data_IF_024011245790
#
_entry.id   IF_024011245790
#
_cell.length_a   1.000
_cell.length_b   1.000
_cell.length_c   1.000
_cell.angle_alpha   90.00
_cell.angle_beta   90.00
_cell.angle_gamma   90.00
#
_symmetry.space_group_name_H-M   'P 1'
#
loop_
_entity.id
_entity.type
_entity.pdbx_description
1 polymer ?
#
# COMPACT_ATOMS: atom_id res chain seq x y z
N UNK A 1 7.31 3.42 0.78
CA UNK A 1 5.53 2.97 0.82
C UNK A 1 5.27 2.93 1.98
N UNK A 2 5.92 1.53 2.51
CA UNK A 2 5.20 1.06 4.22
C UNK A 2 5.63 1.79 4.73
N UNK A 3 6.72 2.13 5.18
CA UNK A 3 7.36 3.11 6.51
C UNK A 3 6.84 4.95 6.25
N UNK A 4 6.50 5.29 4.70
CA UNK A 4 6.11 6.58 4.97
C UNK A 4 4.76 6.25 5.51
N UNK A 5 3.97 5.51 4.79
CA UNK A 5 2.28 5.45 5.40
C UNK A 5 2.12 5.13 7.13
N UNK A 6 3.48 4.08 7.21
CA UNK A 6 3.35 4.08 9.24
C UNK A 6 3.45 5.70 9.47
N UNK A 7 4.82 6.19 9.12
CA UNK A 7 4.43 7.41 9.54
C UNK A 7 3.75 8.56 9.32
N UNK A 8 2.53 8.34 8.16
CA UNK A 8 1.60 9.46 8.14
C UNK A 8 0.40 8.91 8.85
N UNK A 9 -0.06 7.70 9.71
CA UNK A 9 -0.56 7.37 10.17
C UNK A 9 -0.26 7.67 11.90
N UNK A 10 0.86 7.86 12.46
CA UNK A 10 1.41 8.04 13.67
C UNK A 10 0.54 9.39 14.41
N UNK A 11 0.20 10.35 13.29
CA UNK A 11 -0.70 11.24 14.14
C UNK A 11 -2.17 11.11 14.68
N UNK A 12 -2.80 10.07 13.24
CA UNK A 12 -4.12 9.45 14.16
C UNK A 12 -3.79 8.71 15.21
N UNK A 13 -2.82 8.22 15.55
CA UNK A 13 -3.15 7.45 17.03
C UNK A 13 -2.70 8.06 18.10
N UNK A 14 -2.02 9.49 17.40
CA UNK A 14 -1.45 10.20 19.03
C UNK A 14 -2.64 11.02 18.76
N UNK A 15 -3.56 11.56 18.35
CA UNK A 15 -4.79 12.52 18.11
C UNK A 15 -3.58 13.99 18.18
N UNK A 16 -2.22 13.76 17.52
CA UNK A 16 -1.72 15.23 17.39
C UNK A 16 -1.62 15.56 16.09
N UNK A 17 -1.64 16.81 15.72
CA UNK A 17 -1.20 17.59 14.06
C UNK A 17 0.22 17.39 13.56
N UNK A 18 0.43 16.98 12.56
CA UNK A 18 1.56 16.68 12.32
C UNK A 18 1.39 17.49 10.57
N UNK A 19 2.67 18.18 10.45
CA UNK A 19 2.27 18.58 9.06
C UNK A 19 3.85 18.71 8.36
N UNK A 20 4.04 18.37 7.04
CA UNK A 20 5.20 18.28 6.43
C UNK A 20 4.85 17.86 4.75
N UNK A 21 6.14 18.50 4.25
CA UNK A 21 5.70 17.81 2.41
C UNK A 21 6.70 16.67 2.48
N UNK A 22 7.20 15.89 3.29
CA UNK A 22 7.99 14.77 3.30
C UNK A 22 7.80 13.72 4.56
N UNK A 23 8.51 12.25 4.41
CA UNK A 23 8.32 11.74 5.49
C UNK A 23 9.20 11.97 6.62
N UNK A 24 10.59 12.65 6.96
CA UNK A 24 11.01 13.20 7.84
C UNK A 24 10.29 14.41 8.36
N UNK A 25 10.09 15.46 7.50
CA UNK A 25 9.26 16.24 8.13
C UNK A 25 8.37 15.91 9.12
N UNK A 26 7.19 15.30 8.53
CA UNK A 26 6.15 14.90 9.04
C UNK A 26 6.33 13.78 10.32
N UNK A 27 7.68 13.30 10.87
CA UNK A 27 8.31 12.29 11.56
C UNK A 27 8.58 13.58 12.63
N UNK A 28 9.62 14.35 12.37
CA UNK A 28 9.61 15.14 13.25
C UNK A 28 8.80 16.15 13.68
N UNK A 29 7.65 16.53 12.80
CA UNK A 29 6.55 17.34 13.11
C UNK A 29 6.32 16.65 14.40
N UNK A 30 6.18 15.40 14.31
CA UNK A 30 4.91 14.69 14.68
C UNK A 30 5.94 14.57 16.39
N UNK A 31 7.20 14.32 16.29
CA UNK A 31 7.84 14.21 17.38
C UNK A 31 7.52 15.75 18.38
N UNK A 32 7.85 16.59 17.87
CA UNK A 32 7.84 18.00 18.00
C UNK A 32 5.98 17.99 18.72
N UNK A 33 5.25 17.42 18.39
CA UNK A 33 3.79 17.44 18.58
C UNK A 33 3.51 16.19 19.94
N UNK A 34 4.25 15.71 20.22
CA UNK A 34 3.85 14.69 21.03
C UNK A 34 3.80 15.24 22.92
N UNK A 35 4.03 16.43 22.94
CA UNK A 35 3.40 17.11 24.38
C UNK A 35 1.96 17.51 24.23
N UNK A 36 1.46 17.45 23.35
CA UNK A 36 0.20 17.72 22.56
C UNK A 36 -0.83 16.43 22.27
N UNK A 37 -0.26 15.22 22.80
CA UNK A 37 -1.06 13.88 22.68
C UNK A 37 -2.37 14.02 23.31
N UNK A 38 -3.42 13.84 22.92
CA UNK A 38 -4.78 13.59 23.17
C UNK A 38 -4.55 11.98 24.29
N UNK A 39 -4.52 11.97 25.45
CA UNK A 39 -4.24 10.99 26.24
C UNK A 39 -5.86 9.48 25.87
N UNK A 40 -6.83 10.06 25.62
CA UNK A 40 -7.52 8.86 25.25
C UNK A 40 -7.76 8.39 23.99
N UNK A 41 -7.01 9.62 23.29
CA UNK A 41 -6.80 9.09 21.58
C UNK A 41 -5.03 7.84 21.69
N UNK A 42 -4.44 8.61 22.52
CA UNK A 42 -3.46 7.70 22.61
C UNK A 42 -3.85 5.96 23.37
N UNK A 43 -4.27 6.21 24.34
CA UNK A 43 -5.16 4.92 24.93
C UNK A 43 -5.90 4.04 23.91
N UNK A 44 -6.89 4.36 22.99
CA UNK A 44 -7.63 3.93 22.25
C UNK A 44 -6.52 3.26 20.77
N UNK A 45 -5.71 4.03 20.57
CA UNK A 45 -4.61 3.49 19.58
C UNK A 45 -3.55 2.76 20.42
N UNK A 46 -3.19 2.70 21.08
CA UNK A 46 -2.53 1.69 22.08
C UNK A 46 -3.21 -0.02 22.34
N UNK A 47 -4.14 0.15 22.46
CA UNK A 47 -4.99 -0.80 22.87
C UNK A 47 -5.32 -1.37 21.28
N UNK A 48 -5.69 -0.57 20.50
CA UNK A 48 -6.03 -1.39 19.30
C UNK A 48 -4.83 -2.03 18.31
N UNK A 49 -3.63 -1.37 18.35
CA UNK A 49 -2.65 -2.06 17.90
C UNK A 49 -1.84 -3.27 18.94
N UNK A 50 -2.10 -3.39 20.38
CA UNK A 50 -2.10 -4.60 20.98
C UNK A 50 -3.03 -5.38 20.35
N UNK A 51 -4.70 -5.34 20.30
CA UNK A 51 -5.53 -6.16 19.88
C UNK A 51 -4.96 -6.85 18.50
N UNK A 52 -4.94 -6.11 17.62
CA UNK A 52 -4.64 -6.84 16.29
C UNK A 52 -3.36 -7.15 16.26
N UNK A 53 -2.30 -7.19 16.95
CA UNK A 53 -1.05 -7.92 17.12
C UNK A 53 -1.80 -9.00 17.70
N UNK A 54 -2.18 -8.81 18.32
CA UNK A 54 -2.63 -10.35 20.02
C UNK A 54 -3.36 -11.09 19.07
N UNK A 55 -4.46 -10.64 18.04
CA UNK A 55 -5.34 -11.48 17.38
C UNK A 55 -4.38 -12.15 15.79
N UNK A 56 -3.41 -11.39 15.38
CA UNK A 56 -2.59 -11.64 14.73
C UNK A 56 -1.93 -12.90 14.89
N UNK A 57 -1.34 -13.19 15.92
CA UNK A 57 0.08 -14.10 16.48
C UNK A 57 -1.36 -15.08 17.41
N UNK A 58 -2.10 -15.22 17.87
CA UNK A 58 -2.90 -15.91 18.48
C UNK A 58 -4.01 -16.74 18.27
N UNK A 59 -4.47 -15.67 17.25
CA UNK A 59 -5.58 -16.54 16.57
C UNK A 59 -5.84 -15.66 15.28
N UNK A 60 -4.83 -16.08 14.58
CA UNK A 60 -4.89 -15.64 12.90
C UNK A 60 -5.77 -16.33 12.10
N UNK A 61 -6.88 -17.23 12.31
CA UNK A 61 -7.89 -17.75 11.27
C UNK A 61 -8.97 -17.03 11.39
N UNK A 62 -8.93 -15.56 12.27
CA UNK A 62 -10.25 -14.51 13.02
C UNK A 62 -9.17 -13.06 11.81
N UNK A 63 -9.96 -12.86 11.22
CA UNK A 63 -10.61 -11.63 10.53
C UNK A 63 -10.18 -10.47 11.53
N UNK A 64 -8.66 -10.18 11.50
CA UNK A 64 -8.25 -9.10 12.88
C UNK A 64 -8.68 -7.72 12.80
N UNK A 65 -8.29 -7.66 11.43
CA UNK A 65 -8.77 -5.99 11.27
C UNK A 65 -10.35 -5.83 11.19
N UNK A 66 -11.74 -6.77 10.98
CA UNK A 66 -12.91 -6.65 11.06
C UNK A 66 -13.69 -6.65 12.63
N UNK A 67 -12.65 -7.89 13.16
CA UNK A 67 -12.85 -7.40 14.85
C UNK A 67 -12.68 -6.61 15.22
N UNK A 68 -11.61 -5.61 14.90
CA UNK A 68 -10.69 -4.43 15.52
C UNK A 68 -11.80 -3.25 15.52
N UNK A 69 -12.46 -3.33 14.44
CA UNK A 69 -13.39 -2.12 13.51
C UNK A 69 -14.26 -2.30 14.34
N UNK A 70 -15.29 -3.50 14.01
CA UNK A 70 -16.36 -3.49 15.21
C UNK A 70 -16.06 -3.42 16.58
N UNK A 71 -15.02 -3.44 17.39
CA UNK A 71 -15.06 -3.48 18.64
C UNK A 71 -14.41 -1.91 19.18
N UNK A 72 -14.09 -1.00 18.11
CA UNK A 72 -13.76 -0.05 18.03
C UNK A 72 -15.45 0.80 17.79
N UNK A 73 -15.77 0.82 16.96
CA UNK A 73 -17.67 1.15 16.94
C UNK A 73 -17.81 1.03 18.04
N UNK A 74 -18.11 -0.34 18.87
CA UNK A 74 -18.78 -0.59 20.22
C UNK A 74 -18.20 0.20 20.95
N UNK A 75 -16.56 0.45 20.83
CA UNK A 75 -16.38 1.22 21.91
C UNK A 75 -16.43 2.61 22.03
N UNK A 76 -16.74 3.15 20.78
CA UNK A 76 -17.15 4.75 20.98
C UNK A 76 -19.00 4.73 21.07
N UNK A 77 -19.60 3.92 21.04
CA UNK A 77 -21.22 3.48 21.18
C UNK A 77 -21.21 3.25 22.63
N UNK A 78 -20.64 2.83 23.46
CA UNK A 78 -20.74 2.47 24.87
C UNK A 78 -19.67 3.42 25.67
N UNK A 79 -18.57 3.81 25.38
CA UNK A 79 -17.76 5.31 26.18
C UNK A 79 -17.81 6.22 25.65
N UNK A 80 -18.93 7.04 24.63
CA UNK A 80 -18.82 7.87 24.27
C UNK A 80 -17.86 8.66 23.44
N UNK A 81 -16.80 7.52 23.17
CA UNK A 81 -15.13 7.98 22.72
C UNK A 81 -14.84 9.56 21.68
N UNK A 82 -16.42 9.21 20.76
CA UNK A 82 -16.35 11.06 20.05
C UNK A 82 -16.65 12.32 21.14
N UNK A 83 -17.72 12.00 21.92
CA UNK A 83 -17.80 13.09 22.95
C UNK A 83 -16.29 13.49 24.15
N UNK A 84 -16.04 12.02 24.03
CA UNK A 84 -14.13 12.33 24.73
C UNK A 84 -13.07 13.03 23.99
N UNK A 85 -13.75 13.83 22.63
CA UNK A 85 -12.52 14.42 21.75
C UNK A 85 -11.93 13.27 20.75
N UNK A 86 -12.09 11.86 20.69
CA UNK A 86 -11.48 11.27 20.03
C UNK A 86 -12.34 11.20 18.44
N UNK A 87 -11.44 11.76 18.00
CA UNK A 87 -11.32 11.98 16.52
C UNK A 87 -11.81 11.04 15.71
N UNK A 88 -13.83 10.73 15.30
CA UNK A 88 -14.23 9.59 14.79
C UNK A 88 -13.46 9.91 13.07
N UNK A 89 -13.80 9.00 12.06
CA UNK A 89 -14.33 8.92 10.16
C UNK A 89 -15.23 10.21 10.58
N UNK A 90 -16.37 10.23 10.90
CA UNK A 90 -17.12 11.23 10.42
C UNK A 90 -18.32 10.60 9.81
N UNK A 91 -18.93 11.98 8.81
CA UNK A 91 -20.04 11.21 7.72
C UNK A 91 -19.24 10.87 6.60
N UNK A 92 -19.65 9.26 6.20
CA UNK A 92 -19.33 8.89 5.36
C UNK A 92 -20.30 8.59 4.07
N UNK A 93 -20.27 9.78 3.01
CA UNK A 93 -21.40 9.68 1.82
C UNK A 93 -22.03 8.36 1.47
N UNK A 94 -23.23 8.19 1.57
CA UNK A 94 -24.35 7.16 1.18
C UNK A 94 -24.44 7.25 -0.12
N UNK A 95 -24.60 6.21 -0.64
CA UNK A 95 -25.20 6.18 -2.37
C UNK A 95 -23.55 5.44 -3.52
N UNK A 96 -24.60 5.96 -4.53
CA UNK A 96 -23.80 5.57 -5.48
C UNK A 96 -23.14 7.07 -5.93
N UNK A 97 -21.32 7.14 -6.22
CA UNK A 97 -20.75 7.86 -6.47
C UNK A 97 -21.17 8.39 -8.18
N UNK A 98 -21.88 9.54 -8.75
CA UNK A 98 -22.35 10.06 -9.71
C UNK A 98 -21.20 9.72 -10.64
N UNK A 99 -21.67 9.66 -11.91
CA UNK A 99 -20.78 9.33 -13.24
C UNK A 99 -20.35 10.70 -13.24
N UNK A 100 -19.45 10.65 -13.32
CA UNK A 100 -18.73 12.37 -14.02
C UNK A 100 -17.83 12.11 -15.03
N UNK A 101 -17.72 13.27 -15.77
CA UNK A 101 -16.46 13.43 -16.92
C UNK A 101 -15.64 14.44 -16.60
N UNK A 102 -14.43 13.93 -16.65
CA UNK A 102 -13.12 15.03 -16.49
C UNK A 102 -13.74 16.34 -17.41
N UNK A 103 -13.49 17.55 -16.31
CA UNK A 103 -13.69 18.84 -16.71
C UNK A 103 -11.61 19.35 -18.13
N UNK A 104 -12.31 19.23 -19.60
CA UNK A 104 -11.24 19.50 -20.09
C UNK A 104 -10.37 20.69 -20.16
N UNK A 105 -11.29 21.53 -19.56
CA UNK A 105 -10.38 23.11 -19.42
C UNK A 105 -9.46 22.83 -18.21
N UNK A 106 -10.15 22.14 -17.35
CA UNK A 106 -9.37 22.25 -16.08
C UNK A 106 -8.08 20.93 -16.08
N UNK A 107 -8.39 19.99 -17.25
CA UNK A 107 -7.17 19.03 -17.35
C UNK A 107 -6.28 19.53 -18.27
N UNK A 108 -6.44 20.60 -19.28
CA UNK A 108 -5.63 21.26 -20.37
C UNK A 108 -4.65 22.58 -19.09
N UNK A 109 -5.62 23.32 -17.97
CA UNK A 109 -4.64 23.93 -17.68
C UNK A 109 -3.93 23.72 -16.35
N UNK A 110 -4.36 22.24 -15.99
CA UNK A 110 -3.01 21.79 -15.38
C UNK A 110 -2.49 20.56 -15.84
N UNK A 111 -1.95 20.44 -17.28
CA UNK A 111 -1.99 19.20 -17.97
C UNK A 111 -0.25 18.70 -17.30
N UNK A 112 0.46 19.69 -16.80
CA UNK A 112 1.84 19.25 -16.84
C UNK A 112 1.75 18.90 -14.96
N UNK A 113 0.64 18.95 -14.27
CA UNK A 113 0.75 18.81 -12.77
C UNK A 113 0.49 17.36 -13.25
N UNK A 114 -0.96 17.05 -13.63
CA UNK A 114 -1.36 15.96 -14.16
C UNK A 114 -0.92 14.96 -15.17
N UNK A 115 -0.29 15.67 -16.02
CA UNK A 115 0.11 14.57 -16.69
C UNK A 115 1.52 13.44 -16.55
N UNK A 116 2.60 14.29 -15.29
CA UNK A 116 3.43 13.95 -14.15
C UNK A 116 3.02 12.76 -13.22
N UNK A 117 1.81 13.09 -12.75
CA UNK A 117 1.33 12.21 -11.88
C UNK A 117 0.58 10.98 -12.54
N UNK A 118 0.27 11.31 -13.66
CA UNK A 118 -0.38 10.26 -14.36
C UNK A 118 0.42 9.11 -14.98
N UNK A 119 1.03 9.77 -15.80
CA UNK A 119 3.01 8.77 -16.14
C UNK A 119 2.83 7.94 -14.70
N UNK A 120 3.68 9.24 -13.43
CA UNK A 120 4.21 8.53 -12.49
C UNK A 120 3.46 7.08 -12.11
N UNK A 121 1.60 7.27 -12.02
CA UNK A 121 0.84 6.74 -11.10
C UNK A 121 0.64 5.11 -12.51
N UNK A 122 1.07 5.07 -13.95
CA UNK A 122 0.80 4.64 -15.03
C UNK A 122 2.67 3.56 -14.14
N UNK A 123 3.24 4.07 -14.20
CA UNK A 123 4.93 3.27 -14.12
C UNK A 123 4.79 2.51 -12.86
N UNK A 124 4.10 2.91 -11.96
CA UNK A 124 4.08 2.20 -10.21
C UNK A 124 3.23 1.50 -10.18
N UNK A 125 1.78 1.71 -11.06
CA UNK A 125 1.01 0.45 -11.24
C UNK A 125 0.84 -0.91 -12.41
N UNK A 126 1.40 -0.59 -13.53
CA UNK A 126 2.77 -1.18 -14.52
C UNK A 126 3.56 -2.14 -13.36
N UNK A 127 4.80 -1.55 -12.97
CA UNK A 127 5.43 -2.54 -12.54
C UNK A 127 4.95 -3.08 -11.35
N UNK A 128 4.00 -2.75 -10.37
CA UNK A 128 3.15 -3.70 -9.19
C UNK A 128 2.36 -4.85 -9.85
N UNK A 129 1.82 -4.49 -11.11
CA UNK A 129 0.94 -4.99 -11.75
C UNK A 129 1.38 -6.45 -12.42
N UNK A 130 2.49 -5.71 -12.72
CA UNK A 130 2.92 -7.11 -14.18
C UNK A 130 4.07 -7.69 -12.96
N UNK A 131 4.70 -7.32 -12.16
CA UNK A 131 4.81 -7.98 -10.62
C UNK A 131 4.22 -9.07 -10.29
N UNK A 132 3.33 -8.68 -9.83
CA UNK A 132 2.48 -9.72 -9.18
C UNK A 132 1.47 -10.71 -9.72
N UNK A 133 1.42 -10.45 -11.09
CA UNK A 133 0.98 -10.98 -12.49
C UNK A 133 2.08 -12.41 -12.75
N UNK A 134 3.33 -11.87 -12.73
CA UNK A 134 4.38 -12.88 -13.13
C UNK A 134 4.70 -13.65 -11.58
N UNK A 135 4.59 -13.05 -10.94
CA UNK A 135 4.72 -13.99 -9.53
C UNK A 135 3.58 -15.11 -9.24
N UNK A 136 2.42 -14.75 -9.66
CA UNK A 136 1.45 -15.67 -9.59
C UNK A 136 1.29 -16.92 -10.69
N UNK A 137 1.94 -16.00 -11.89
CA UNK A 137 1.72 -17.24 -13.17
C UNK A 137 3.37 -18.09 -13.17
N UNK A 138 3.94 -17.93 -12.03
CA UNK A 138 5.33 -18.65 -11.84
C UNK A 138 4.62 -19.67 -10.86
N UNK A 139 3.78 -19.01 -9.69
CA UNK A 139 4.00 -20.07 -8.48
C UNK A 139 2.67 -21.58 -9.51
N UNK A 140 1.83 -20.93 -10.07
CA UNK A 140 0.32 -21.73 -10.80
C UNK A 140 1.04 -22.50 -12.04
N UNK A 141 2.24 -22.41 -12.71
CA UNK A 141 2.45 -22.53 -14.06
C UNK A 141 1.64 -22.09 -14.93
N UNK A 142 0.93 -21.02 -15.25
CA UNK A 142 0.18 -20.57 -16.35
C UNK A 142 1.10 -19.10 -16.93
N UNK A 143 0.80 -19.02 -18.40
CA UNK A 143 1.30 -18.09 -19.06
C UNK A 143 0.65 -16.96 -18.68
N UNK A 144 1.13 -15.84 -18.44
CA UNK A 144 -0.06 -14.59 -18.63
C UNK A 144 1.04 -13.24 -19.79
N UNK A 145 -0.09 -12.82 -20.40
CA UNK A 145 0.36 -11.45 -20.82
C UNK A 145 -0.10 -10.56 -20.52
N UNK A 146 1.53 -10.07 -20.67
CA UNK A 146 1.54 -8.73 -19.78
C UNK A 146 1.11 -7.15 -20.32
N UNK A 147 0.68 -7.30 -21.89
CA UNK A 147 0.42 -6.48 -22.44
C UNK A 147 -1.07 -6.28 -22.24
N UNK A 148 -2.11 -7.43 -22.26
CA UNK A 148 -3.27 -7.50 -22.09
C UNK A 148 -3.43 -7.32 -20.37
N UNK A 149 -3.11 -7.65 -19.12
CA UNK A 149 -3.01 -6.41 -18.07
C UNK A 149 -3.03 -5.17 -17.67
N UNK A 150 -2.05 -4.72 -18.81
CA UNK A 150 -1.71 -3.29 -19.05
C UNK A 150 -2.90 -2.96 -19.51
N UNK A 151 -3.65 -3.49 -20.59
CA UNK A 151 -4.63 -2.68 -21.20
C UNK A 151 -5.90 -3.25 -20.09
N UNK A 152 -6.26 -4.28 -19.20
CA UNK A 152 -7.18 -4.45 -18.04
C UNK A 152 -6.76 -3.32 -17.38
N UNK A 153 -5.76 -2.86 -16.88
CA UNK A 153 -5.28 -2.00 -15.63
C UNK A 153 -5.51 -0.92 -16.05
N UNK A 154 -5.45 -0.14 -17.65
CA UNK A 154 -6.00 1.37 -18.08
C UNK A 154 -7.82 1.45 -18.07
N UNK A 155 -8.69 0.20 -18.70
CA UNK A 155 -9.86 0.48 -18.26
C UNK A 155 -10.32 0.23 -17.03
N UNK A 156 -9.92 -0.15 -16.29
CA UNK A 156 -10.02 -0.51 -15.05
C UNK A 156 -9.76 1.03 -14.21
N UNK A 157 -9.07 1.62 -14.70
CA UNK A 157 -8.72 3.08 -14.15
C UNK A 157 -9.41 4.39 -14.77
N UNK A 158 -9.62 3.95 -16.20
CA UNK A 158 -10.52 4.63 -16.75
C UNK A 158 -12.15 4.50 -15.94
N UNK A 159 -12.54 3.57 -15.83
CA UNK A 159 -13.52 3.10 -15.40
C UNK A 159 -13.56 3.53 -13.46
N UNK A 160 -12.68 3.71 -12.89
CA UNK A 160 -12.53 4.55 -11.88
C UNK A 160 -12.57 5.58 -11.62
N UNK A 161 -12.23 6.44 -12.50
CA UNK A 161 -12.27 7.71 -13.01
C UNK A 161 -13.29 8.44 -13.40
N UNK A 162 -14.12 7.60 -14.26
CA UNK A 162 -15.46 7.51 -14.42
C UNK A 162 -16.74 7.72 -13.53
N UNK A 163 -16.24 6.96 -12.03
CA UNK A 163 -17.48 6.73 -10.69
C UNK A 163 -16.39 7.55 -10.20
N UNK A 164 -15.51 8.45 -10.14
CA UNK A 164 -14.85 9.60 -9.20
C UNK A 164 -13.67 8.72 -7.84
N UNK A 165 -13.56 7.58 -8.86
CA UNK A 165 -12.89 6.56 -7.52
C UNK A 165 -11.58 6.81 -8.00
N UNK A 166 -10.23 6.55 -7.20
CA UNK A 166 -8.93 6.77 -6.93
C UNK A 166 -8.67 5.64 -8.13
N UNK A 167 -7.12 6.26 -8.18
CA UNK A 167 -6.59 5.41 -9.29
C UNK A 167 -6.51 3.47 -8.36
N UNK A 168 -6.38 2.93 -9.11
CA UNK A 168 -6.37 1.38 -8.86
C UNK A 168 -5.48 0.54 -9.42
N UNK A 169 -4.88 -0.32 -8.84
CA UNK A 169 -4.00 -1.19 -8.99
C UNK A 169 -3.89 -2.53 -8.50
N UNK A 170 -3.28 -3.58 -8.58
CA UNK A 170 -3.55 -4.82 -8.41
C UNK A 170 -3.06 -4.97 -6.59
N UNK A 171 -3.43 -6.00 -6.01
CA UNK A 171 -3.45 -6.25 -4.46
C UNK A 171 -3.01 -7.52 -4.29
N UNK A 172 -1.81 -7.56 -4.16
CA UNK A 172 -0.90 -8.41 -3.56
C UNK A 172 -1.39 -9.48 -2.70
N UNK A 173 -2.06 -8.70 -1.28
CA UNK A 173 -2.27 -9.34 -0.22
C UNK A 173 -3.80 -9.89 -0.16
N UNK A 174 -4.62 -9.09 -0.91
CA UNK A 174 -5.88 -9.58 -1.27
C UNK A 174 -5.77 -10.84 -2.39
N UNK A 175 -4.74 -10.55 -3.29
CA UNK A 175 -4.98 -12.24 -4.00
C UNK A 175 -4.56 -13.32 -3.77
N UNK A 176 -3.74 -12.98 -2.64
CA UNK A 176 -2.56 -13.66 -2.09
C UNK A 176 -4.06 -14.56 -0.77
N UNK A 177 -4.56 -13.80 -0.28
CA UNK A 177 -6.01 -14.07 0.45
C UNK A 177 -6.86 -15.23 -0.38
N UNK A 178 -7.28 -14.94 -1.79
CA UNK A 178 -8.23 -15.48 -2.77
C UNK A 178 -7.35 -16.65 -2.93
N UNK A 179 -5.91 -16.69 -3.55
CA UNK A 179 -5.73 -17.94 -3.96
C UNK A 179 -5.25 -19.14 -2.96
N UNK A 180 -4.82 -18.46 -1.14
CA UNK A 180 -4.81 -19.61 -0.72
C UNK A 180 -6.14 -19.92 0.05
N UNK A 181 -7.10 -19.15 -0.39
CA UNK A 181 -8.81 -19.76 0.14
C UNK A 181 -9.29 -20.51 -1.23
N UNK A 182 -8.15 -20.82 -1.84
CA UNK A 182 -8.57 -21.97 -3.35
C UNK A 182 -9.68 -20.84 -4.49
N UNK A 183 -9.61 -20.32 -4.70
CA UNK A 183 -10.01 -19.17 -6.00
C UNK A 183 -9.02 -19.26 -7.37
N UNK A 184 -10.22 -19.80 -8.05
CA UNK A 184 -9.63 -20.06 -9.17
C UNK A 184 -10.32 -19.22 -10.30
N UNK A 185 -10.86 -18.75 -10.34
CA UNK A 185 -11.56 -17.60 -11.61
C UNK A 185 -11.63 -16.21 -10.73
N UNK A 186 -12.09 -15.04 -12.10
CA UNK A 186 -12.23 -14.09 -11.66
C UNK A 186 -13.68 -13.55 -10.66
N UNK A 187 -14.12 -14.15 -10.83
CA UNK A 187 -15.80 -14.43 -9.45
C UNK A 187 -15.07 -13.70 -8.76
N UNK A 188 -14.11 -14.60 -8.07
CA UNK A 188 -13.79 -14.61 -6.54
C UNK A 188 -13.43 -12.66 -6.23
N UNK A 189 -13.15 -12.27 -7.34
CA UNK A 189 -12.75 -10.55 -6.98
C UNK A 189 -13.97 -10.12 -7.25
N UNK A 190 -14.95 -10.36 -8.53
CA UNK A 190 -16.12 -9.88 -8.51
C UNK A 190 -17.03 -10.02 -7.31
N UNK A 191 -17.21 -10.93 -6.70
CA UNK A 191 -17.97 -11.14 -5.62
C UNK A 191 -17.08 -10.51 -4.28
N UNK A 192 -16.17 -9.76 -4.06
CA UNK A 192 -15.60 -9.00 -3.23
C UNK A 192 -15.72 -7.71 -3.23
N UNK A 193 -15.99 -7.26 -5.04
CA UNK A 193 -16.31 -5.96 -5.56
C UNK A 193 -18.04 -6.13 -4.74
N UNK A 194 -18.90 -7.02 -5.28
CA UNK A 194 -20.14 -6.68 -4.88
C UNK A 194 -20.77 -6.51 -3.61
N UNK A 195 -19.57 -7.12 -2.60
CA UNK A 195 -20.08 -6.93 -1.50
C UNK A 195 -19.16 -5.80 -0.28
N UNK A 196 -18.64 -5.32 -1.44
CA UNK A 196 -17.87 -4.27 -0.37
C UNK A 196 -18.78 -2.59 -1.44
N UNK A 197 -19.49 -2.87 -2.95
CA UNK A 197 -20.76 -1.62 -2.95
C UNK A 197 -21.91 -2.22 -1.69
N UNK A 198 -22.12 -3.84 -1.31
CA UNK A 198 -23.37 -4.01 -0.91
C UNK A 198 -22.77 -3.12 1.21
N UNK A 199 -21.44 -3.43 1.37
CA UNK A 199 -20.92 -2.83 2.81
C UNK A 199 -21.31 -1.30 3.01
N UNK A 200 -20.91 -0.36 1.52
CA UNK A 200 -20.93 0.79 1.67
C UNK A 200 -22.38 1.40 1.60
N UNK A 201 -23.10 0.36 0.56
CA UNK A 201 -24.89 1.13 0.97
C UNK A 201 -25.52 0.89 2.39
N UNK A 202 -25.46 -0.31 3.03
CA UNK A 202 -25.92 -0.73 4.00
C UNK A 202 -25.18 -0.43 5.59
N UNK A 203 -23.90 -0.44 5.45
CA UNK A 203 -23.02 0.35 6.73
C UNK A 203 -22.33 1.30 6.54
N UNK A 204 -21.88 1.93 5.71
CA UNK A 204 -21.55 3.46 5.80
C UNK A 204 -22.65 3.85 7.21
N UNK A 205 -23.55 4.17 7.75
CA UNK A 205 -23.58 4.77 8.85
C UNK A 205 -23.02 4.37 10.42
N UNK A 206 -22.37 2.74 9.85
CA UNK A 206 -22.01 2.81 11.24
C UNK A 206 -20.54 2.66 11.45
N UNK A 207 -19.86 3.11 10.38
CA UNK A 207 -18.37 3.44 10.04
C UNK A 207 -18.23 5.08 10.64
N UNK A 208 -19.60 6.13 10.34
CA UNK A 208 -19.10 6.73 11.12
C UNK A 208 -18.85 7.15 12.58
N UNK A 209 -18.74 5.93 13.11
CA UNK A 209 -18.51 5.99 14.88
C UNK A 209 -16.83 5.20 15.02
N UNK A 210 -16.71 5.08 13.68
CA UNK A 210 -15.03 4.30 14.07
C UNK A 210 -13.78 5.45 14.22
N UNK A 211 -13.61 4.83 15.20
CA UNK A 211 -12.04 6.07 15.82
C UNK A 211 -10.64 5.97 14.76
N UNK A 212 -10.97 7.32 14.23
CA UNK A 212 -9.21 7.04 13.60
C UNK A 212 -7.90 6.40 13.83
N UNK A 213 -8.36 6.53 15.30
CA UNK A 213 -6.91 5.64 16.10
C UNK A 213 -6.92 4.22 15.52
N UNK A 214 -8.30 3.49 15.47
CA UNK A 214 -8.51 2.29 15.09
C UNK A 214 -8.28 1.90 13.76
N UNK A 215 -8.70 2.63 12.96
CA UNK A 215 -8.34 2.96 11.25
C UNK A 215 -6.81 2.80 11.32
N UNK A 216 -5.90 3.89 12.15
CA UNK A 216 -4.87 3.83 11.41
C UNK A 216 -3.85 2.51 11.78
N UNK A 217 -4.53 1.35 13.46
CA UNK A 217 -3.94 0.65 13.71
C UNK A 217 -4.18 -0.45 12.98
N UNK A 218 -5.32 -0.79 11.84
CA UNK A 218 -5.41 -1.42 10.87
C UNK A 218 -4.40 -1.29 9.85
N UNK A 219 -3.96 0.15 9.18
CA UNK A 219 -3.57 0.11 8.42
C UNK A 219 -1.98 -0.23 8.63
N UNK A 220 -1.41 0.29 9.85
CA UNK A 220 0.07 -0.01 10.07
C UNK A 220 0.00 -1.46 9.92
N UNK A 221 -0.96 -2.47 10.59
CA UNK A 221 -0.95 -3.67 10.87
C UNK A 221 -0.88 -4.24 9.19
N UNK A 222 -1.78 -4.26 8.73
CA UNK A 222 -2.08 -3.98 6.95
C UNK A 222 -0.35 -3.67 6.18
N UNK A 223 0.20 -2.53 6.62
CA UNK A 223 1.41 -2.09 5.62
C UNK A 223 2.84 -2.77 6.19
N UNK A 224 2.71 -2.94 7.58
CA UNK A 224 3.78 -3.58 8.13
C UNK A 224 4.00 -5.12 7.69
N UNK A 225 2.95 -5.81 7.71
CA UNK A 225 2.94 -7.40 7.71
C UNK A 225 2.38 -7.64 6.02
N UNK A 226 2.00 -7.18 5.41
CA UNK A 226 1.38 -7.04 3.83
C UNK A 226 2.65 -6.61 3.13
N UNK A 227 3.23 -5.70 3.10
CA UNK A 227 3.79 -5.16 2.27
C UNK A 227 5.46 -5.05 2.51
N UNK A 228 6.01 -4.98 3.95
CA UNK A 228 7.23 -5.00 3.80
C UNK A 228 8.19 -6.86 4.38
N UNK A 229 8.90 -6.95 3.19
CA UNK A 229 9.65 -8.07 3.33
C UNK A 229 11.24 -7.77 3.51
N UNK A 230 11.32 -8.07 5.06
CA UNK A 230 12.49 -7.78 5.82
C UNK A 230 13.59 -9.06 5.40
N UNK A 231 12.88 -10.12 5.28
CA UNK A 231 13.71 -11.47 4.85
C UNK A 231 14.27 -11.43 3.16
N UNK A 232 13.66 -10.94 2.78
CA UNK A 232 14.32 -10.72 1.30
C UNK A 232 15.22 -9.75 1.37
N UNK A 233 15.33 -8.16 1.69
CA UNK A 233 16.03 -7.58 1.82
C UNK A 233 17.71 -7.97 2.61
N UNK A 234 17.65 -8.74 3.53
CA UNK A 234 18.37 -9.33 4.00
C UNK A 234 19.21 -10.38 3.17
N UNK A 235 18.44 -11.12 2.17
CA UNK A 235 18.65 -11.95 1.44
C UNK A 235 19.34 -10.97 0.19
N UNK A 236 18.99 -10.22 -0.08
CA UNK A 236 19.25 -9.45 -0.88
C UNK A 236 20.98 -8.99 -0.65
N UNK A 237 20.76 -8.08 0.34
CA UNK A 237 22.29 -7.73 0.81
C UNK A 237 23.19 -9.26 1.08
N UNK A 238 22.92 -10.50 1.19
CA UNK A 238 23.79 -11.63 0.86
C UNK A 238 24.23 -12.05 -0.22
N UNK A 239 23.35 -11.85 -1.30
CA UNK A 239 23.31 -12.59 -2.43
C UNK A 239 23.84 -11.75 -3.84
N UNK A 240 23.21 -10.08 -3.39
CA UNK A 240 23.36 -9.20 -4.45
C UNK A 240 24.11 -8.02 -3.70
N UNK A 241 24.70 -7.64 -3.34
CA UNK A 241 24.98 -6.76 -2.62
C UNK A 241 25.05 -4.89 -3.47
N UNK A 242 25.28 -5.11 -4.57
CA UNK A 242 24.71 -3.88 -5.40
C UNK A 242 22.84 -3.76 -5.73
N UNK A 243 22.47 -4.60 -5.90
CA UNK A 243 20.56 -4.75 -6.05
C UNK A 243 20.08 -4.36 -4.33
N UNK A 244 20.63 -4.31 -3.50
CA UNK A 244 20.58 -3.86 -2.15
C UNK A 244 20.79 -2.54 -2.36
N UNK A 245 21.83 -2.45 -2.08
CA UNK A 245 22.18 -0.52 -2.10
C UNK A 245 21.15 0.33 -3.04
N UNK A 246 20.93 -0.16 -4.42
CA UNK A 246 20.17 0.28 -5.09
C UNK A 246 18.64 0.19 -4.34
N UNK A 247 17.99 -0.92 -3.96
CA UNK A 247 16.79 -1.00 -3.13
C UNK A 247 17.00 -0.06 -1.49
N UNK A 248 18.10 0.52 -1.47
CA UNK A 248 18.04 1.43 -0.28
C UNK A 248 18.30 2.74 -0.38
N UNK A 249 18.80 2.93 -1.57
CA UNK A 249 18.93 4.02 -2.49
C UNK A 249 17.26 4.75 -2.88
N UNK A 250 16.58 4.08 -3.17
CA UNK A 250 15.25 4.22 -3.92
C UNK A 250 14.39 3.85 -2.40
N UNK A 251 14.28 3.13 -1.40
CA UNK A 251 13.49 3.52 -0.07
C UNK A 251 13.96 4.99 0.93
N UNK A 252 15.26 5.71 0.59
CA UNK A 252 15.75 6.83 0.81
C UNK A 252 14.82 7.60 -0.16
N UNK A 253 14.73 7.56 -1.43
CA UNK A 253 14.04 8.80 -2.49
C UNK A 253 13.33 8.59 -2.22
N UNK A 254 12.14 7.72 -1.41
CA UNK A 254 10.84 7.58 -1.37
C UNK A 254 10.48 8.46 0.23
N UNK A 255 11.60 8.73 0.73
CA UNK A 255 11.19 9.14 1.87
C UNK A 255 11.35 10.62 2.32
N UNK A 256 12.58 10.98 1.31
CA UNK A 256 13.16 12.22 1.16
C UNK A 256 11.84 13.02 0.42
N UNK A 257 11.83 12.52 -0.62
CA UNK A 257 11.31 13.12 -1.76
C UNK A 257 9.55 12.28 -2.76
N UNK A 258 9.17 11.29 -1.57
CA UNK A 258 7.55 10.76 -2.12
C UNK A 258 8.39 9.30 -3.32
N UNK A 259 7.21 8.97 -3.24
CA UNK A 259 7.11 7.57 -3.95
C UNK A 259 7.61 7.32 -5.68
N UNK A 260 7.32 8.67 -5.89
CA UNK A 260 7.20 8.79 -7.51
C UNK A 260 9.13 8.84 -8.03
N UNK A 261 9.67 9.53 -6.67
CA UNK A 261 11.39 9.87 -7.07
C UNK A 261 11.75 8.55 -6.41
N UNK A 262 11.55 7.52 -5.61
CA UNK A 262 12.29 6.51 -5.35
C UNK A 262 12.01 5.99 -5.82
N UNK A 263 10.82 5.20 -6.73
CA UNK A 263 10.73 4.51 -8.12
C UNK A 263 12.05 5.18 -8.98
N UNK A 264 11.66 6.23 -9.53
CA UNK A 264 12.58 6.40 -10.56
C UNK A 264 13.81 6.46 -10.67
N UNK A 265 14.75 6.65 -9.15
CA UNK A 265 15.99 6.55 -8.52
C UNK A 265 15.93 5.03 -8.88
N UNK A 266 15.24 4.00 -8.29
CA UNK A 266 14.98 2.74 -8.16
C UNK A 266 15.31 2.04 -9.98
N UNK A 267 14.85 2.65 -11.05
CA UNK A 267 14.97 2.40 -12.20
C UNK A 267 16.16 2.82 -13.18
N UNK A 268 16.82 4.00 -12.84
CA UNK A 268 17.60 4.36 -13.52
C UNK A 268 19.10 4.03 -12.69
N UNK A 269 19.02 3.81 -11.75
CA UNK A 269 20.36 2.64 -10.90
C UNK A 269 20.37 1.60 -11.05
N UNK A 270 19.17 0.80 -11.43
CA UNK A 270 19.29 -0.58 -11.75
C UNK A 270 19.37 -0.83 -13.44
N UNK A 271 19.08 0.35 -14.19
CA UNK A 271 19.54 0.24 -15.52
C UNK A 271 21.49 1.06 -15.94
N UNK A 272 21.90 1.37 -14.45
CA UNK A 272 23.00 2.19 -15.04
C UNK A 272 24.02 0.39 -14.27
N UNK A 273 23.40 0.06 -13.46
CA UNK A 273 24.04 -1.28 -12.34
C UNK A 273 23.83 -2.42 -14.00
N UNK A 274 22.93 -2.29 -14.47
CA UNK A 274 22.98 -3.62 -15.77
C UNK A 274 23.95 -3.30 -16.97
N UNK A 275 23.85 -1.94 -17.52
CA UNK A 275 24.89 -1.56 -17.96
C UNK A 275 26.04 -2.09 -18.20
N UNK A 276 26.70 -1.34 -16.99
CA UNK A 276 27.56 -1.69 -15.99
C UNK A 276 28.45 -3.26 -15.91
N UNK A 277 27.23 -4.16 -15.43
CA UNK A 277 27.70 -5.70 -15.65
C UNK A 277 27.93 -6.18 -17.27
N UNK A 278 26.84 -5.79 -17.91
CA UNK A 278 26.89 -6.36 -19.30
C UNK A 278 28.19 -5.79 -20.15
N UNK A 279 28.72 -4.65 -19.65
CA UNK A 279 29.95 -4.08 -20.15
C UNK A 279 31.38 -4.32 -19.65
N UNK A 280 31.23 -5.33 -18.46
CA UNK A 280 32.78 -5.85 -17.82
C UNK A 280 32.28 -7.30 -17.30
N UNK A 281 32.06 -8.09 -18.55
CA UNK A 281 31.26 -9.60 -17.87
C UNK A 281 32.99 -9.84 -17.76
N UNK A 282 32.67 -10.91 -16.60
CA UNK A 282 33.47 -11.83 -16.04
C UNK A 282 34.34 -12.66 -16.83
N UNK A 283 35.36 -12.97 -17.34
CA UNK A 283 35.57 -13.84 -18.33
C UNK A 283 36.83 -14.78 -17.60
N UNK A 284 36.16 -15.76 -16.93
CA UNK A 284 37.56 -16.69 -16.23
C UNK A 284 37.83 -17.16 -17.56
N UNK A 285 39.37 -17.50 -17.93
CA UNK A 285 40.28 -18.18 -18.44
C UNK A 285 39.82 -19.09 -17.67
N UNK A 286 39.87 -20.08 -19.06
CA UNK A 286 39.15 -21.97 -18.58
C UNK A 286 40.97 -22.60 -18.99
N UNK A 287 41.28 -23.57 -17.93
CA UNK A 287 42.26 -24.04 -18.05
C UNK A 287 41.82 -25.92 -18.61
N UNK A 288 42.19 -26.78 -19.41
CA UNK A 288 42.11 -27.45 -19.54
C UNK A 288 42.29 -28.90 -18.78
N UNK A 289 41.45 -30.04 -18.23
CA UNK A 289 42.15 -30.72 -17.17
C UNK A 289 42.72 -31.80 -17.99
N UNK A 290 44.00 -32.78 -17.44
CA UNK A 290 44.28 -33.50 -19.11
C UNK A 290 43.61 -35.01 -18.46
N UNK A 291 43.29 -35.28 -19.83
CA UNK A 291 42.31 -36.33 -20.01
C UNK A 291 41.00 -36.18 -20.12
N UNK A 292 40.45 -34.87 -20.09
CA UNK A 292 38.66 -34.09 -20.51
C UNK A 292 38.90 -33.91 -21.46
N UNK A 293 37.73 -33.84 -22.30
CA UNK A 293 37.67 -32.38 -23.31
C UNK A 293 36.94 -31.56 -22.68
#
# INVERSE_FOLDING_TARGET
AAIEVVIGELRKLTGTEASGSNAWQKLFSWFAGLPETDPVTLAVGIVSLILILVLRFKAPRVPGALVLVVLGILATVLFGLGEAGVALVGDVPRGWAGFALPDLQFVLDNLQVIGAAAIGLLLIGFSQSAGDAREFASRHRYRIDINQESVAQGFSNVGSGLVQGIPVSTSLSASSLNDSAGAKTPVASLTTGVLVILTLLILAPVFSYLPNAVLAAVIIDAVVFGMMDVKEMRRLRRVARADFWIAIAAILGVLTAGVLTGVFIGIVLSIVWLIYVSAAPYMPELGRQPGTQ
#
